data_IF_088908697064
#
_entry.id   IF_088908697064
#
_cell.length_a   1.000
_cell.length_b   1.000
_cell.length_c   1.000
_cell.angle_alpha   90.00
_cell.angle_beta   90.00
_cell.angle_gamma   90.00
#
_symmetry.space_group_name_H-M   'P 1'
#
loop_
_entity.id
_entity.type
_entity.pdbx_description
1 polymer ?
#
# COMPACT_ATOMS: atom_id res chain seq x y z
N UNK A 1 3.23 -4.44 -21.58
CA UNK A 1 3.11 -3.26 -21.34
C UNK A 1 2.30 -3.08 -19.54
N UNK A 2 2.95 -3.50 -18.81
CA UNK A 2 2.33 -3.96 -17.20
C UNK A 2 3.24 -2.35 -16.60
N UNK A 3 2.28 -1.18 -16.14
CA UNK A 3 2.46 -0.20 -15.69
C UNK A 3 2.24 -0.35 -14.46
N UNK A 4 3.41 -0.94 -13.92
CA UNK A 4 3.52 -1.10 -12.27
C UNK A 4 2.72 0.40 -11.75
N UNK A 5 1.45 0.88 -10.95
CA UNK A 5 0.78 1.43 -10.35
C UNK A 5 1.75 1.95 -9.32
N UNK A 6 1.69 2.99 -9.54
CA UNK A 6 2.80 3.89 -8.80
C UNK A 6 2.75 3.80 -6.83
N UNK A 7 2.29 2.79 -6.29
CA UNK A 7 2.27 2.82 -4.81
C UNK A 7 3.41 1.82 -4.41
N UNK A 8 3.78 1.75 -3.05
CA UNK A 8 4.77 1.41 -1.97
C UNK A 8 4.91 0.45 -1.41
N UNK A 9 3.32 0.18 -1.66
CA UNK A 9 3.20 -1.42 -1.13
C UNK A 9 3.96 -2.58 -2.24
N UNK A 10 4.88 -3.57 -1.29
CA UNK A 10 5.58 -4.65 -1.58
C UNK A 10 5.21 -5.75 -1.15
N UNK A 11 4.51 -6.06 -0.20
CA UNK A 11 4.40 -8.02 -0.13
C UNK A 11 3.34 -7.65 0.80
N UNK A 12 2.99 -8.38 1.43
CA UNK A 12 2.00 -9.17 2.69
C UNK A 12 2.93 -9.82 3.65
N UNK A 13 2.65 -9.88 5.18
CA UNK A 13 3.23 -10.53 6.01
C UNK A 13 2.52 -10.88 7.10
N UNK A 14 2.39 -12.35 7.51
CA UNK A 14 1.76 -12.65 8.56
C UNK A 14 1.99 -12.35 9.55
N UNK A 15 0.93 -11.59 10.45
CA UNK A 15 1.31 -11.33 11.85
C UNK A 15 1.45 -12.15 12.73
N UNK A 16 1.20 -13.59 12.40
CA UNK A 16 1.42 -14.65 13.71
C UNK A 16 2.93 -15.32 13.23
N UNK A 17 2.86 -16.25 11.96
CA UNK A 17 4.36 -16.63 11.84
C UNK A 17 4.96 -16.12 10.90
N UNK A 18 5.02 -14.66 10.75
CA UNK A 18 5.78 -13.63 10.15
C UNK A 18 6.29 -14.22 8.47
N UNK A 19 5.91 -15.22 8.22
CA UNK A 19 6.08 -15.38 6.54
C UNK A 19 5.25 -14.72 5.88
N UNK A 20 6.07 -14.12 4.39
CA UNK A 20 6.26 -13.54 3.83
C UNK A 20 5.28 -14.25 2.45
N UNK A 21 4.34 -12.88 2.09
CA UNK A 21 3.11 -13.46 0.72
C UNK A 21 3.46 -12.60 -0.28
N UNK A 22 3.23 -12.82 -1.87
CA UNK A 22 2.88 -12.25 -2.40
C UNK A 22 1.78 -10.74 -2.71
N UNK A 23 1.71 -9.47 -2.86
CA UNK A 23 0.92 -8.97 -2.93
C UNK A 23 -0.02 -9.08 -3.86
N UNK A 24 -1.07 -9.67 -3.19
CA UNK A 24 -2.43 -10.20 -4.80
C UNK A 24 -3.27 -9.64 -4.29
N UNK A 25 -4.36 -9.58 -4.99
CA UNK A 25 -6.16 -8.68 -4.64
C UNK A 25 -6.59 -9.62 -3.71
N UNK A 26 -7.23 -9.67 -2.91
CA UNK A 26 -8.32 -10.33 -2.16
C UNK A 26 -7.49 -11.30 -1.40
N UNK A 27 -5.95 -11.16 -1.28
CA UNK A 27 -5.29 -12.20 -0.06
C UNK A 27 -5.46 -11.48 1.21
N UNK A 28 -5.85 -11.91 2.53
CA UNK A 28 -6.34 -11.50 3.81
C UNK A 28 -5.40 -12.63 4.64
N UNK A 29 -5.60 -13.87 3.96
CA UNK A 29 -5.56 -15.18 5.46
C UNK A 29 -3.80 -15.82 4.88
N UNK A 30 -3.32 -16.14 5.61
CA UNK A 30 -2.12 -16.87 6.11
C UNK A 30 -2.39 -18.12 5.40
N UNK A 31 -1.76 -18.30 3.76
CA UNK A 31 -1.83 -19.91 3.53
C UNK A 31 -1.30 -20.86 4.60
N UNK A 32 -0.45 -20.56 5.74
CA UNK A 32 0.55 -21.21 6.28
C UNK A 32 0.01 -21.55 7.84
N UNK A 33 -0.77 -20.89 8.63
CA UNK A 33 -1.00 -20.54 9.59
C UNK A 33 -2.69 -19.93 9.91
N UNK A 34 -3.63 -19.43 9.30
CA UNK A 34 -4.83 -18.91 9.04
C UNK A 34 -4.95 -17.60 9.65
N UNK A 35 -4.05 -17.22 10.41
CA UNK A 35 -3.54 -15.75 10.94
C UNK A 35 -3.67 -14.98 9.47
N UNK A 36 -3.78 -13.43 9.90
CA UNK A 36 -4.09 -12.33 9.05
C UNK A 36 -2.84 -11.83 8.28
N UNK A 37 -2.36 -11.27 7.52
CA UNK A 37 -1.90 -10.78 6.43
C UNK A 37 -1.60 -9.23 6.85
N UNK A 38 -0.28 -8.56 6.97
CA UNK A 38 -0.49 -7.30 6.69
C UNK A 38 0.15 -6.82 5.72
N UNK A 39 -0.24 -5.61 5.25
CA UNK A 39 0.46 -5.02 3.90
C UNK A 39 1.68 -4.66 4.19
N UNK A 40 3.32 -4.66 3.27
CA UNK A 40 4.52 -4.31 3.37
C UNK A 40 4.93 -3.48 2.32
N UNK A 41 5.68 -2.29 3.03
CA UNK A 41 5.51 -1.16 1.95
C UNK A 41 6.96 -0.66 2.12
N UNK A 42 7.66 -0.26 0.46
CA UNK A 42 8.86 0.25 0.42
C UNK A 42 8.93 1.73 1.33
N UNK A 43 9.41 1.55 2.74
CA UNK A 43 9.50 2.52 3.98
C UNK A 43 10.89 3.60 3.06
N UNK A 44 11.77 3.03 2.81
CA UNK A 44 12.78 4.32 1.87
C UNK A 44 12.41 4.98 1.47
N UNK A 45 11.53 4.41 0.00
CA UNK A 45 10.76 5.18 -0.85
C UNK A 45 9.76 5.74 -0.08
N UNK A 46 8.98 5.47 0.81
CA UNK A 46 7.91 6.22 1.47
C UNK A 46 8.19 7.87 2.08
N UNK A 47 9.98 7.54 3.01
CA UNK A 47 10.26 8.67 3.43
C UNK A 47 10.64 9.94 2.57
N UNK A 48 11.13 9.56 1.47
CA UNK A 48 11.40 10.40 0.27
C UNK A 48 10.50 11.19 -0.29
N UNK A 49 9.09 10.46 -0.24
CA UNK A 49 8.15 10.84 -1.14
C UNK A 49 6.85 11.60 0.03
N UNK A 50 7.04 11.12 0.98
CA UNK A 50 5.26 11.30 2.50
C UNK A 50 6.43 12.34 3.30
N UNK A 51 7.10 13.54 2.75
CA UNK A 51 7.50 14.20 3.93
C UNK A 51 6.60 15.27 4.74
N UNK A 52 6.40 15.85 5.67
CA UNK A 52 5.73 16.53 6.32
C UNK A 52 5.14 17.70 5.28
N UNK A 53 6.22 18.11 5.04
CA UNK A 53 6.40 19.64 4.21
C UNK A 53 5.50 19.12 3.18
N UNK A 54 5.61 18.26 1.97
CA UNK A 54 4.64 17.85 0.74
C UNK A 54 3.33 17.90 1.64
N UNK A 55 3.32 17.05 2.39
CA UNK A 55 1.61 16.60 2.41
C UNK A 55 1.32 18.11 3.73
N UNK A 56 1.84 18.55 4.04
CA UNK A 56 0.98 20.23 4.38
C UNK A 56 0.76 20.90 3.72
N UNK A 57 1.92 21.29 2.18
CA UNK A 57 1.50 22.04 1.28
C UNK A 57 0.44 21.32 -0.18
N UNK A 58 -0.35 20.23 0.65
CA UNK A 58 -0.94 19.11 -0.58
C UNK A 58 -2.04 19.74 -0.46
N UNK A 59 -2.48 20.63 -1.82
CA UNK A 59 -4.06 20.70 -1.55
C UNK A 59 -5.18 19.89 -1.53
N UNK A 60 -4.78 18.61 -1.92
CA UNK A 60 -6.33 17.52 -1.61
C UNK A 60 -6.05 17.33 -0.40
N UNK A 61 -6.75 17.56 0.07
CA UNK A 61 -6.91 17.13 1.96
C UNK A 61 -8.24 15.91 2.02
N UNK A 62 -7.98 15.21 0.81
CA UNK A 62 -8.68 13.57 1.31
C UNK A 62 -7.80 12.76 1.63
N UNK A 63 -8.09 11.15 1.38
CA UNK A 63 -7.14 10.20 1.51
C UNK A 63 -5.94 10.50 0.50
N UNK A 64 -5.97 10.75 -0.68
CA UNK A 64 -5.31 11.01 -2.26
C UNK A 64 -4.21 11.35 -2.08
N UNK A 65 -4.52 12.46 -0.87
CA UNK A 65 -2.41 12.78 -0.64
C UNK A 65 -1.59 11.77 -0.21
N UNK A 66 -2.10 10.50 0.34
CA UNK A 66 -1.26 9.40 0.53
C UNK A 66 -1.74 8.06 -0.34
N UNK A 67 -1.67 8.42 -1.96
CA UNK A 67 -1.70 7.86 -2.74
C UNK A 67 -0.79 6.89 -3.08
N UNK A 68 0.56 7.06 -2.64
CA UNK A 68 1.90 6.26 -2.91
C UNK A 68 1.82 5.04 -1.77
N UNK A 69 0.79 4.67 -0.80
CA UNK A 69 0.32 4.54 0.14
C UNK A 69 -1.02 2.89 -0.11
N UNK A 70 -1.60 3.57 -1.20
CA UNK A 70 -2.77 2.61 -1.54
C UNK A 70 -2.49 1.95 -2.55
N UNK A 71 -2.41 0.49 -2.67
CA UNK A 71 -2.50 -0.02 -3.14
C UNK A 71 -3.57 -0.54 -4.35
N UNK A 72 -3.64 0.63 -5.03
CA UNK A 72 -4.88 0.90 -6.26
C UNK A 72 -4.03 0.88 -7.28
N UNK A 73 -4.44 0.93 -7.87
CA UNK A 73 -4.19 1.06 -9.78
C UNK A 73 -4.21 2.38 -10.18
N UNK A 74 -4.93 2.98 -9.61
CA UNK A 74 -5.12 4.46 -9.90
C UNK A 74 -6.07 5.48 -8.83
N UNK A 75 -6.50 6.60 -9.29
CA UNK A 75 -7.35 7.63 -8.44
C UNK A 75 -8.71 7.02 -9.26
N UNK A 76 -9.86 6.54 -8.06
CA UNK A 76 -10.77 6.45 -8.21
C UNK A 76 -11.60 7.03 -8.90
N UNK A 77 -12.50 7.73 -10.14
CA UNK A 77 -13.46 8.85 -10.42
C UNK A 77 -14.99 8.06 -9.68
N UNK A 78 -15.46 9.00 -9.00
CA UNK A 78 -17.05 8.68 -8.60
C UNK A 78 -16.86 7.88 -7.01
N UNK A 79 -18.24 7.93 -6.77
CA UNK A 79 -18.97 7.03 -5.96
C UNK A 79 -18.40 5.72 -6.12
N UNK A 80 -18.05 4.64 -5.35
CA UNK A 80 -17.82 3.36 -4.97
C UNK A 80 -19.01 2.75 -6.09
#
# INVERSE_FOLDING_TARGET
MTGRAAHLANGLRCVHCERDHELVDGLYVCASCGANLLVQYDWARARERLTRERLAADADRTLWRYAPLLPVAGRLEGPP
#
